data_IF_777128751802
#
_entry.id   IF_777128751802
#
_cell.length_a   1.000
_cell.length_b   1.000
_cell.length_c   1.000
_cell.angle_alpha   90.00
_cell.angle_beta   90.00
_cell.angle_gamma   90.00
#
_symmetry.space_group_name_H-M   'P 1'
#
loop_
_entity.id
_entity.type
_entity.pdbx_description
1 polymer ?
#
# COMPACT_ATOMS: atom_id res chain seq x y z
N UNK A 1 -26.60 13.31 -31.13
CA UNK A 1 -25.38 13.28 -31.24
C UNK A 1 -25.10 12.46 -29.84
N UNK A 2 -24.23 11.33 -29.56
CA UNK A 2 -24.28 11.03 -28.50
C UNK A 2 -22.73 11.79 -27.84
N UNK A 3 -22.82 12.55 -26.79
CA UNK A 3 -21.61 13.76 -26.44
C UNK A 3 -21.35 12.46 -25.14
N UNK A 4 -21.12 11.60 -25.17
CA UNK A 4 -20.19 10.49 -24.04
C UNK A 4 -19.43 10.36 -24.04
N UNK A 5 -18.40 11.05 -23.91
CA UNK A 5 -16.62 10.74 -23.55
C UNK A 5 -16.92 8.98 -23.33
N UNK A 6 -15.91 8.24 -23.94
CA UNK A 6 -16.10 6.60 -23.40
C UNK A 6 -16.02 6.81 -22.02
N UNK A 7 -16.24 4.97 -22.06
CA UNK A 7 -16.55 4.62 -20.69
C UNK A 7 -15.07 4.65 -19.52
N UNK A 8 -13.93 4.16 -20.93
CA UNK A 8 -12.66 4.10 -20.18
C UNK A 8 -12.22 5.84 -20.15
N UNK A 9 -12.30 6.84 -20.32
CA UNK A 9 -12.29 8.65 -20.14
C UNK A 9 -12.84 8.68 -18.58
N UNK A 10 -13.77 8.39 -18.59
CA UNK A 10 -15.08 8.77 -17.36
C UNK A 10 -13.79 8.06 -16.53
N UNK A 11 -13.46 6.60 -16.56
CA UNK A 11 -12.76 5.87 -15.49
C UNK A 11 -11.80 6.71 -15.11
N UNK A 12 -10.81 6.95 -16.18
CA UNK A 12 -9.62 7.47 -15.79
C UNK A 12 -9.91 8.98 -14.98
N UNK A 13 -10.61 9.69 -15.68
CA UNK A 13 -10.93 11.29 -15.06
C UNK A 13 -11.15 10.69 -13.74
N UNK A 14 -12.37 9.69 -13.16
CA UNK A 14 -12.69 8.73 -11.56
C UNK A 14 -11.14 8.60 -11.23
N UNK A 15 -10.56 7.76 -11.75
CA UNK A 15 -9.35 7.88 -10.76
C UNK A 15 -8.23 8.99 -11.09
N UNK A 16 -8.27 9.45 -11.64
CA UNK A 16 -7.25 11.14 -11.13
C UNK A 16 -7.90 11.80 -9.93
N UNK A 17 -9.11 12.21 -10.23
CA UNK A 17 -9.84 12.85 -8.97
C UNK A 17 -9.86 12.09 -7.54
N UNK A 18 -9.50 10.63 -7.61
CA UNK A 18 -9.32 9.63 -6.49
C UNK A 18 -8.37 10.22 -5.97
N UNK A 19 -6.94 9.69 -7.25
CA UNK A 19 -5.52 10.11 -6.36
C UNK A 19 -5.36 11.40 -6.07
N UNK A 20 -6.57 12.61 -6.48
CA UNK A 20 -5.76 13.94 -6.45
C UNK A 20 -6.11 14.33 -4.72
N UNK A 21 -7.46 13.47 -4.45
CA UNK A 21 -8.37 13.49 -2.80
C UNK A 21 -7.19 12.73 -1.65
N UNK A 22 -6.16 12.54 -1.96
CA UNK A 22 -5.62 11.33 -0.98
C UNK A 22 -3.92 12.05 -1.18
N UNK A 23 -4.00 11.69 0.21
CA UNK A 23 -2.43 11.83 0.88
C UNK A 23 -1.78 11.09 0.40
N UNK A 24 -0.24 11.32 -0.24
CA UNK A 24 0.49 10.76 -0.57
C UNK A 24 1.86 10.77 0.27
N UNK A 25 1.98 10.36 1.17
CA UNK A 25 3.32 10.84 2.17
C UNK A 25 3.82 9.50 2.08
N UNK A 26 3.66 8.08 1.04
CA UNK A 26 4.67 7.37 0.92
C UNK A 26 6.09 7.86 0.40
N UNK A 27 7.20 8.00 0.98
CA UNK A 27 8.80 8.03 0.21
C UNK A 27 9.44 6.92 0.17
N UNK A 28 10.17 7.25 -1.32
CA UNK A 28 10.93 6.35 -2.05
C UNK A 28 11.33 5.24 -0.74
N UNK A 29 12.00 5.64 0.25
CA UNK A 29 13.11 5.83 1.44
C UNK A 29 12.08 4.53 2.23
N UNK A 30 10.77 4.72 2.70
CA UNK A 30 9.53 4.48 3.23
C UNK A 30 9.33 2.48 2.53
N UNK A 31 9.54 2.95 0.80
CA UNK A 31 9.31 1.57 0.08
C UNK A 31 10.11 1.13 0.38
N UNK A 32 11.47 1.13 0.21
CA UNK A 32 12.57 0.66 0.18
C UNK A 32 12.40 -0.58 1.59
N UNK A 33 12.43 0.08 2.77
CA UNK A 33 11.84 -0.01 3.93
C UNK A 33 10.62 -1.39 3.83
N UNK A 34 9.72 -1.20 3.50
CA UNK A 34 8.43 -1.93 3.43
C UNK A 34 9.05 -3.59 2.13
N UNK A 35 9.59 -3.09 1.01
CA UNK A 35 9.97 -4.19 -0.26
C UNK A 35 10.75 -5.20 1.26
N UNK A 36 12.20 -4.93 2.10
CA UNK A 36 12.73 -5.21 3.06
C UNK A 36 12.28 -5.89 4.13
N UNK A 37 11.42 -5.17 4.46
CA UNK A 37 10.60 -6.22 5.68
C UNK A 37 9.74 -7.14 5.29
N UNK A 38 9.39 -6.83 4.31
CA UNK A 38 8.49 -8.45 3.72
C UNK A 38 9.14 -9.23 3.02
N UNK A 39 10.06 -8.42 2.35
CA UNK A 39 11.41 -10.02 1.65
C UNK A 39 10.62 -10.38 0.45
N UNK A 40 9.68 -9.69 0.03
CA UNK A 40 8.63 -10.42 -0.88
C UNK A 40 7.54 -9.57 -0.95
N UNK A 41 6.13 -10.60 -1.76
CA UNK A 41 5.34 -10.40 -1.96
C UNK A 41 4.55 -10.50 -0.86
N UNK A 42 3.61 -9.51 -0.28
CA UNK A 42 2.89 -9.16 1.02
C UNK A 42 1.83 -10.91 1.06
N UNK A 43 1.47 -11.22 -0.04
CA UNK A 43 0.35 -11.78 -0.35
C UNK A 43 0.58 -13.45 -0.63
N UNK A 44 1.31 -13.56 -1.29
CA UNK A 44 1.43 -15.23 -2.45
C UNK A 44 3.18 -15.40 -1.21
N UNK A 45 3.72 -14.70 -0.43
CA UNK A 45 5.41 -15.00 -0.20
C UNK A 45 6.33 -14.86 -1.57
N UNK A 46 5.99 -14.72 -2.46
CA UNK A 46 6.41 -14.81 -3.73
C UNK A 46 8.32 -14.02 -3.24
N UNK A 47 9.21 -14.32 -4.31
CA UNK A 47 10.58 -13.86 -3.80
C UNK A 47 10.47 -12.21 -4.70
N UNK A 48 11.09 -11.13 -3.95
CA UNK A 48 10.89 -9.58 -4.69
C UNK A 48 11.45 -9.56 -6.11
N UNK A 49 10.68 -10.07 -7.35
CA UNK A 49 10.52 -9.55 -8.58
C UNK A 49 10.30 -8.30 -8.67
N UNK A 50 9.33 -8.05 -9.68
CA UNK A 50 8.88 -6.71 -10.19
C UNK A 50 7.71 -6.41 -9.14
N UNK A 51 8.02 -6.31 -8.00
CA UNK A 51 7.15 -5.47 -6.25
C UNK A 51 6.61 -4.32 -6.95
N UNK A 52 4.74 -4.28 -7.09
CA UNK A 52 3.89 -2.94 -6.95
C UNK A 52 3.55 -2.47 -5.82
N UNK A 53 3.27 -1.21 -5.99
CA UNK A 53 2.80 -0.72 -4.25
C UNK A 53 1.37 -1.33 -4.46
N UNK A 54 0.77 -1.88 -3.73
CA UNK A 54 -0.47 -1.73 -3.06
C UNK A 54 -1.31 -1.56 -2.03
N UNK A 55 -2.48 -0.80 -2.04
CA UNK A 55 -3.28 -0.07 -1.42
C UNK A 55 -3.77 -1.28 -0.42
N UNK A 56 -3.86 -2.00 0.90
CA UNK A 56 -4.24 -2.98 1.65
C UNK A 56 -6.10 -2.24 1.85
N UNK A 57 -6.31 -1.02 2.10
CA UNK A 57 -7.58 -0.76 2.21
C UNK A 57 -7.49 0.21 0.73
N UNK A 58 -8.21 -0.37 -0.53
CA UNK A 58 -8.28 0.64 -1.73
C UNK A 58 -8.82 1.86 -1.85
N UNK A 59 -8.02 2.61 -2.44
CA UNK A 59 -8.17 4.20 -2.46
C UNK A 59 -9.47 4.32 -2.88
N UNK A 60 -10.67 3.48 -3.64
CA UNK A 60 -12.06 3.86 -3.59
C UNK A 60 -12.61 3.46 -2.91
N UNK A 61 -12.03 2.79 -1.61
CA UNK A 61 -12.98 3.12 -0.65
C UNK A 61 -12.56 3.34 0.51
N UNK A 62 -11.88 4.57 0.36
CA UNK A 62 -11.05 5.53 1.64
C UNK A 62 -9.83 5.16 1.52
N UNK A 63 -8.86 4.50 1.11
CA UNK A 63 -7.61 4.28 1.68
C UNK A 63 -6.72 4.97 0.90
N UNK A 64 -5.64 4.80 1.75
CA UNK A 64 -4.60 6.25 1.31
C UNK A 64 -2.82 5.54 0.96
N UNK A 65 -2.26 6.44 0.40
CA UNK A 65 -0.37 6.10 -0.11
C UNK A 65 0.52 6.14 0.87
N UNK A 66 -0.02 5.81 1.71
CA UNK A 66 0.81 5.96 3.44
C UNK A 66 1.73 4.54 3.87
N UNK A 67 2.36 4.48 4.54
CA UNK A 67 3.17 3.90 4.88
C UNK A 67 2.64 2.51 5.55
N UNK A 68 1.39 2.30 6.58
CA UNK A 68 0.61 1.91 7.30
C UNK A 68 -1.04 1.34 6.37
N UNK A 69 -0.45 1.45 4.93
CA UNK A 69 -1.80 1.11 4.09
C UNK A 69 -1.25 0.21 2.97
N UNK A 70 0.16 0.89 2.75
CA UNK A 70 0.88 0.10 1.74
C UNK A 70 1.79 -0.95 1.35
N UNK A 71 1.97 -2.24 0.93
CA UNK A 71 2.40 -2.90 0.57
C UNK A 71 2.65 -3.85 -0.11
N UNK A 72 4.06 -4.36 -0.53
CA UNK A 72 4.61 -4.68 -1.47
C UNK A 72 3.39 -5.97 -2.28
N UNK A 73 3.57 -6.19 -3.26
CA UNK A 73 2.20 -6.71 -3.89
C UNK A 73 3.54 -7.07 -5.36
N UNK A 74 3.27 -8.05 -5.78
CA UNK A 74 3.19 -9.03 -7.11
C UNK A 74 2.61 -8.91 -8.26
N UNK A 75 2.12 -8.55 -9.62
CA UNK A 75 1.77 -8.36 -10.69
C UNK A 75 0.41 -9.05 -10.54
N UNK A 76 0.65 -10.13 -10.21
CA UNK A 76 -0.62 -11.27 -10.39
C UNK A 76 -1.79 -11.18 -9.11
N UNK A 77 -0.99 -10.85 -8.04
CA UNK A 77 -1.95 -10.53 -6.48
C UNK A 77 -2.26 -9.32 -6.98
N UNK A 78 -1.54 -7.97 -7.39
CA UNK A 78 -2.65 -7.16 -7.17
C UNK A 78 -3.13 -6.77 -7.90
N UNK A 79 -3.19 -7.26 -9.02
CA UNK A 79 -4.56 -7.25 -10.50
C UNK A 79 -5.78 -8.11 -9.91
N UNK A 80 -5.08 -9.40 -9.41
CA UNK A 80 -6.31 -10.29 -8.44
C UNK A 80 -7.27 -9.16 -7.50
N UNK A 81 -6.69 -8.80 -6.73
CA UNK A 81 -7.30 -7.88 -5.76
C UNK A 81 -8.18 -6.79 -5.72
N UNK A 82 -7.24 -6.14 -7.00
CA UNK A 82 -7.99 -4.70 -7.91
C UNK A 82 -8.21 -3.98 -6.50
N UNK A 83 -9.63 -3.94 -6.58
CA UNK A 83 -10.12 -2.99 -5.26
C UNK A 83 -10.93 -3.51 -4.28
N UNK A 84 -11.01 -4.81 -4.22
CA UNK A 84 -11.43 -5.74 -3.29
C UNK A 84 -11.00 -5.58 -1.70
N UNK A 85 -11.51 -5.86 -1.12
CA UNK A 85 -11.40 -5.34 0.32
C UNK A 85 -10.54 -6.53 0.43
N UNK A 86 -9.30 -6.38 1.30
CA UNK A 86 -8.37 -7.18 1.70
C UNK A 86 -8.82 -8.82 2.14
N UNK A 87 -9.69 -8.82 3.24
CA UNK A 87 -9.72 -9.94 3.85
C UNK A 87 -10.71 -11.00 3.23
N UNK A 88 -11.82 -10.13 2.61
CA UNK A 88 -12.66 -10.93 1.87
C UNK A 88 -11.87 -11.75 0.39
N UNK A 89 -10.90 -10.92 0.00
CA UNK A 89 -10.09 -11.35 -1.08
C UNK A 89 -9.12 -12.55 -0.46
N UNK A 90 -8.40 -11.88 0.56
CA UNK A 90 -7.58 -13.10 1.00
C UNK A 90 -8.73 -14.56 1.55
N UNK A 91 -10.26 -14.46 2.19
CA UNK A 91 -10.38 -15.92 2.03
C UNK A 91 -10.78 -16.27 1.16
N UNK A 92 -10.93 -15.75 -0.45
CA UNK A 92 -11.89 -16.09 -1.16
C UNK A 92 -10.57 -16.71 -2.36
N UNK A 93 -9.44 -16.21 -1.85
CA UNK A 93 -7.65 -17.09 -2.12
C UNK A 93 -7.14 -17.86 -1.50
N UNK A 94 -8.19 -18.87 -0.37
CA UNK A 94 -7.80 -19.44 0.87
C UNK A 94 -6.23 -18.99 1.14
N UNK A 95 -5.90 -18.10 1.49
CA UNK A 95 -4.52 -17.26 2.05
C UNK A 95 -5.39 -17.28 3.30
N UNK A 96 -3.93 -16.79 4.08
CA UNK A 96 -3.84 -17.32 5.24
C UNK A 96 -4.06 -15.23 5.87
N UNK A 97 -5.17 -15.22 6.19
CA UNK A 97 -5.57 -13.85 6.16
C UNK A 97 -5.11 -13.44 8.09
N UNK A 98 -5.27 -14.30 8.66
CA UNK A 98 -4.40 -14.30 10.34
C UNK A 98 -3.06 -13.40 10.03
N UNK A 99 -2.25 -14.57 9.55
CA UNK A 99 -0.43 -14.52 8.98
C UNK A 99 -0.33 -13.07 8.52
N UNK A 100 -1.15 -12.79 7.28
CA UNK A 100 -0.97 -11.09 6.77
C UNK A 100 -1.50 -10.08 7.75
N UNK A 101 -2.42 -10.27 8.61
CA UNK A 101 -3.11 -9.07 9.50
C UNK A 101 -1.66 -8.86 10.72
N UNK A 102 -1.74 -9.96 11.30
CA UNK A 102 -0.63 -10.11 12.39
C UNK A 102 0.85 -9.26 11.56
N UNK A 103 0.98 -9.68 10.44
CA UNK A 103 2.77 -8.97 9.97
C UNK A 103 2.69 -7.86 9.00
N UNK A 104 1.31 -7.33 9.10
CA UNK A 104 1.00 -6.29 8.56
C UNK A 104 0.78 -5.29 9.65
N UNK A 105 0.79 -5.65 11.14
CA UNK A 105 0.25 -4.56 12.11
C UNK A 105 1.61 -4.31 12.44
N UNK A 106 2.78 -5.42 12.74
CA UNK A 106 4.18 -5.49 13.30
C UNK A 106 4.92 -4.71 12.31
N UNK A 107 5.10 -4.69 11.00
CA UNK A 107 6.19 -4.01 9.79
C UNK A 107 5.77 -2.67 9.64
N UNK A 108 3.95 -2.02 9.85
CA UNK A 108 3.33 -1.13 9.47
C UNK A 108 3.94 -0.32 11.29
N UNK A 109 4.04 -0.73 12.49
CA UNK A 109 4.28 -0.18 13.99
C UNK A 109 5.64 0.00 13.77
N UNK A 110 6.54 -0.76 13.30
CA UNK A 110 8.23 -0.92 12.83
C UNK A 110 8.34 0.19 12.18
N UNK A 111 7.84 0.40 10.90
CA UNK A 111 8.40 1.37 10.35
C UNK A 111 7.89 2.57 10.83
N UNK A 112 6.90 2.69 11.20
CA UNK A 112 6.23 3.88 11.84
C UNK A 112 7.26 4.41 12.81
N UNK A 113 7.25 3.59 13.73
CA UNK A 113 8.11 3.96 14.78
C UNK A 113 9.80 4.48 14.04
N UNK A 114 10.36 3.31 13.30
CA UNK A 114 11.57 4.11 12.37
C UNK A 114 11.50 5.44 11.73
N UNK A 115 10.62 6.04 10.94
CA UNK A 115 10.56 7.57 10.06
C UNK A 115 9.46 8.72 11.03
N UNK A 116 9.15 8.04 12.49
CA UNK A 116 8.29 9.22 13.03
C UNK A 116 9.40 9.93 14.12
N UNK A 117 10.48 9.43 14.05
CA UNK A 117 11.25 9.69 14.79
C UNK A 117 12.66 10.87 13.98
N UNK A 118 12.66 11.82 13.85
CA UNK A 118 13.31 12.60 12.98
C UNK A 118 15.19 12.81 14.10
N UNK A 119 15.91 12.00 12.63
CA UNK A 119 17.70 12.34 12.83
C UNK A 119 17.83 13.36 14.09
N UNK A 120 17.62 14.45 14.30
CA UNK A 120 18.01 15.58 15.22
C UNK A 120 16.72 15.89 16.50
N UNK A 121 16.92 14.82 17.22
CA UNK A 121 16.26 14.90 17.91
C UNK A 121 17.58 14.78 19.38
N UNK A 122 18.86 14.76 19.42
CA UNK A 122 19.43 14.66 19.91
C UNK A 122 21.31 15.37 19.92
N UNK A 123 20.82 16.61 19.03
CA UNK A 123 22.03 17.94 19.29
C UNK A 123 21.15 18.87 20.89
N UNK A 124 21.60 18.34 22.28
CA UNK A 124 22.10 18.81 23.50
C UNK A 124 21.51 20.39 23.12
N UNK A 125 21.21 21.13 24.09
CA UNK A 125 21.67 22.19 24.60
C UNK A 125 22.39 22.29 25.80
N UNK A 126 23.21 23.30 26.05
CA UNK A 126 24.28 23.36 26.52
C UNK A 126 25.56 22.48 26.75
N UNK A 127 26.89 22.74 26.68
CA UNK A 127 27.31 24.06 27.41
C UNK A 127 27.96 25.51 27.02
#
# INVERSE_FOLDING_TARGET
>A
MPTGGSKQVRAARKRKKRMARVVHDLTDAQWDALKTSWGGCAYCTAPAGSLQKDCVQAISRGGRYTLGNVVPACGSCNASKCNAEVTGWLRRKKLDERTFLVRHYEISNELTARFVIPPDAGASPEE
#
